data_IF_806283390945
#
_entry.id   IF_806283390945
#
_cell.length_a   1.000
_cell.length_b   1.000
_cell.length_c   1.000
_cell.angle_alpha   90.00
_cell.angle_beta   90.00
_cell.angle_gamma   90.00
#
_symmetry.space_group_name_H-M   'P 1'
#
loop_
_entity.id
_entity.type
_entity.pdbx_description
1 polymer ?
#
# COMPACT_ATOMS: atom_id res chain seq x y z
N UNK A 1 -6.37 -19.26 5.34
CA UNK A 1 -5.47 -18.27 5.29
C UNK A 1 -6.01 -16.93 4.43
N UNK A 2 -7.00 -16.57 4.73
CA UNK A 2 -7.71 -15.66 3.22
C UNK A 2 -8.77 -15.75 4.87
N UNK A 3 -8.87 -14.64 5.06
CA UNK A 3 -10.32 -13.81 5.96
C UNK A 3 -10.58 -12.23 5.50
N UNK A 4 -11.34 -12.46 4.55
CA UNK A 4 -11.67 -10.81 4.13
C UNK A 4 -12.92 -10.72 4.93
N UNK A 5 -13.28 -10.22 6.08
CA UNK A 5 -14.38 -8.95 6.37
C UNK A 5 -14.46 -7.76 6.47
N UNK A 6 -15.03 -7.29 5.74
CA UNK A 6 -15.82 -5.76 6.11
C UNK A 6 -17.28 -5.97 6.95
N UNK A 7 -17.35 -4.99 7.95
CA UNK A 7 -18.51 -4.84 8.74
C UNK A 7 -18.67 -5.98 9.85
N UNK A 8 -18.38 -5.10 11.38
CA UNK A 8 -19.38 -5.70 12.75
C UNK A 8 -17.90 -6.42 14.01
N UNK A 9 -16.88 -5.49 13.99
CA UNK A 9 -15.98 -5.83 15.10
C UNK A 9 -15.57 -6.99 14.70
N UNK A 10 -14.63 -7.61 13.28
CA UNK A 10 -13.38 -7.97 13.40
C UNK A 10 -11.80 -7.11 13.46
N UNK A 11 -11.08 -8.11 13.96
CA UNK A 11 -9.60 -7.36 13.79
C UNK A 11 -9.67 -6.92 12.32
N UNK A 12 -9.58 -5.76 11.69
CA UNK A 12 -9.06 -5.45 10.39
C UNK A 12 -7.30 -6.19 9.96
N UNK A 13 -7.86 -7.07 9.60
CA UNK A 13 -6.30 -7.87 9.59
C UNK A 13 -6.24 -6.88 7.83
N UNK A 14 -5.41 -5.87 8.39
CA UNK A 14 -5.17 -4.87 6.67
C UNK A 14 -4.43 -5.80 5.64
N UNK A 15 -4.86 -5.61 4.18
CA UNK A 15 -4.35 -6.50 2.81
C UNK A 15 -3.09 -5.64 2.95
N UNK A 16 -1.98 -6.87 3.13
CA UNK A 16 -0.52 -6.05 2.46
C UNK A 16 -0.87 -6.06 0.92
N UNK A 17 -0.60 -4.87 0.27
CA UNK A 17 -1.30 -4.90 -1.32
C UNK A 17 0.37 -4.46 -1.95
N UNK A 18 1.26 -4.10 -0.95
CA UNK A 18 2.96 -4.84 -1.34
C UNK A 18 3.08 -5.84 -1.83
N UNK A 19 2.64 -6.81 -0.96
CA UNK A 19 2.62 -8.55 -0.91
C UNK A 19 1.95 -8.94 -2.18
N UNK A 20 0.53 -8.36 -2.26
CA UNK A 20 0.16 -8.95 -3.07
C UNK A 20 0.32 -8.51 -4.75
N UNK A 21 0.64 -6.99 -4.58
CA UNK A 21 1.05 -6.56 -5.68
C UNK A 21 -0.33 -5.80 -6.65
N UNK A 22 -1.16 -5.73 -5.52
CA UNK A 22 -2.23 -4.71 -5.88
C UNK A 22 -2.18 -3.15 -5.66
N UNK A 23 -1.06 -2.43 -5.23
CA UNK A 23 -0.80 -1.36 -5.47
C UNK A 23 -0.51 -0.94 -6.60
N UNK A 24 -0.72 0.71 -6.46
CA UNK A 24 -0.60 1.41 -8.22
C UNK A 24 0.85 2.39 -7.94
N UNK A 25 1.77 2.07 -6.73
CA UNK A 25 2.68 2.72 -6.68
C UNK A 25 3.87 2.94 -7.87
N UNK A 26 4.37 3.90 -8.38
CA UNK A 26 5.73 4.02 -9.41
C UNK A 26 6.82 2.55 -9.19
N UNK A 27 7.55 3.08 -8.16
CA UNK A 27 8.57 2.57 -7.82
C UNK A 27 8.48 2.14 -6.43
N UNK A 28 8.52 1.95 -5.27
CA UNK A 28 8.50 1.48 -3.52
C UNK A 28 6.83 1.51 -2.84
N UNK A 29 6.56 0.43 -2.71
CA UNK A 29 5.09 0.27 -2.37
C UNK A 29 5.69 -0.14 -0.52
N UNK A 30 4.73 0.52 -0.03
CA UNK A 30 5.33 0.34 2.13
C UNK A 30 3.58 0.53 2.81
N UNK A 31 3.49 -1.10 2.83
CA UNK A 31 1.99 -0.90 3.70
C UNK A 31 1.99 -0.40 4.71
N UNK A 32 0.66 -0.15 5.28
CA UNK A 32 0.55 0.78 6.32
C UNK A 32 -1.46 0.19 6.96
N UNK A 33 -1.26 0.47 8.28
CA UNK A 33 -2.75 -0.35 8.48
C UNK A 33 -3.92 0.70 7.84
N UNK A 34 -3.94 -0.79 6.60
CA UNK A 34 -5.82 0.14 5.82
C UNK A 34 -5.00 0.35 4.66
N UNK A 35 -4.67 0.41 4.53
CA UNK A 35 -3.35 1.35 2.82
C UNK A 35 -2.04 1.09 2.72
N UNK A 36 -1.92 1.72 1.88
CA UNK A 36 -0.25 1.64 1.05
C UNK A 36 -0.07 2.95 1.45
N UNK A 37 1.35 3.43 1.31
CA UNK A 37 2.31 4.63 0.99
C UNK A 37 3.29 4.25 0.12
N UNK A 38 3.13 4.93 -0.95
CA UNK A 38 4.46 4.92 -1.77
C UNK A 38 5.19 5.56 -1.92
N UNK A 39 7.10 5.14 -1.94
CA UNK A 39 7.85 5.76 -1.83
C UNK A 39 8.71 5.91 -3.28
N UNK A 40 10.16 7.01 -3.44
CA UNK A 40 10.80 7.09 -4.55
C UNK A 40 12.02 6.33 -4.51
N UNK A 41 13.03 5.86 -5.39
CA UNK A 41 14.36 6.00 -4.83
C UNK A 41 14.99 6.89 -4.80
N UNK A 42 15.85 6.57 -4.08
CA UNK A 42 16.82 7.97 -3.75
C UNK A 42 17.08 8.33 -5.29
N UNK A 43 17.01 10.02 -4.84
CA UNK A 43 17.14 10.77 -6.57
C UNK A 43 15.74 10.95 -7.31
N UNK A 44 15.07 10.36 -7.03
CA UNK A 44 13.54 11.01 -7.57
C UNK A 44 12.76 11.54 -6.12
N UNK A 45 12.16 13.02 -6.62
CA UNK A 45 11.19 13.27 -5.92
C UNK A 45 9.35 12.56 -5.90
N UNK A 46 8.82 12.84 -5.10
CA UNK A 46 7.32 12.61 -4.89
C UNK A 46 6.74 13.55 -5.65
N UNK A 47 5.96 13.81 -7.12
CA UNK A 47 4.99 14.67 -6.87
C UNK A 47 3.92 14.36 -7.11
N UNK A 48 3.69 13.52 -7.22
CA UNK A 48 2.27 13.07 -6.86
C UNK A 48 1.94 11.32 -5.82
N UNK A 49 0.94 11.43 -5.14
CA UNK A 49 1.48 10.72 -4.07
C UNK A 49 1.63 8.86 -4.84
N UNK A 50 1.51 8.44 -5.82
CA UNK A 50 1.93 7.57 -6.85
C UNK A 50 2.92 7.91 -7.80
N UNK A 51 3.47 8.77 -8.31
CA UNK A 51 4.48 9.14 -9.31
C UNK A 51 5.78 9.51 -8.82
N UNK A 52 7.17 9.06 -9.35
CA UNK A 52 8.14 9.51 -9.16
C UNK A 52 9.22 10.43 -10.16
N UNK A 53 9.88 11.20 -10.13
CA UNK A 53 10.59 12.09 -11.12
C UNK A 53 11.89 12.55 -10.49
#
# INVERSE_FOLDING_TARGET
>A
MRTWMHQNGVQQLDIDECVTGTHSCQQRCINTEGSYNCSCYDGFMKRFELFCF
#
